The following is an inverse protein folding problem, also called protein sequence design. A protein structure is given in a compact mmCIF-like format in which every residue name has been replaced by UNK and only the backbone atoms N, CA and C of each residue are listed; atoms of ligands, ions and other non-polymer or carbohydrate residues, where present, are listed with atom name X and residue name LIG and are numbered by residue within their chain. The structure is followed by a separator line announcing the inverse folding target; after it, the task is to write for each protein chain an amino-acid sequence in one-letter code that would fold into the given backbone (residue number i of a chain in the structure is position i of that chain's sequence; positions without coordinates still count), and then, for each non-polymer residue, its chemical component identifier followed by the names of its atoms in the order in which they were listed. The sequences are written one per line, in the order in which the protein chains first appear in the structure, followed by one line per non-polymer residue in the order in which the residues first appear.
data_IF_948308385223
#
_entry.id   IF_948308385223
#
_cell.length_a   1.000
_cell.length_b   1.000
_cell.length_c   1.000
_cell.angle_alpha   90.00
_cell.angle_beta   90.00
_cell.angle_gamma   90.00
#
_symmetry.space_group_name_H-M   'P 1'
#
loop_
_entity.id
_entity.type
_entity.pdbx_description
1 polymer ?
#
# COMPACT_ATOMS: atom_id res chain seq x y z
N UNK A 1 -17.79 -14.09 21.63
CA UNK A 1 -17.22 -14.77 20.40
C UNK A 1 -15.96 -13.79 19.73
N UNK A 2 -14.87 -14.26 19.48
CA UNK A 2 -14.02 -13.71 18.53
C UNK A 2 -14.53 -14.50 17.11
N UNK A 3 -14.15 -13.07 16.42
CA UNK A 3 -14.63 -13.04 15.20
C UNK A 3 -13.53 -13.34 14.02
N UNK A 4 -12.10 -13.24 14.65
CA UNK A 4 -10.94 -13.47 13.60
C UNK A 4 -10.99 -13.22 12.25
N UNK A 5 -11.83 -11.83 11.67
CA UNK A 5 -11.57 -11.00 10.83
C UNK A 5 -10.32 -11.03 9.91
N UNK A 6 -9.19 -10.74 10.25
CA UNK A 6 -8.11 -11.00 9.96
C UNK A 6 -7.66 -11.86 9.55
N UNK A 7 -8.05 -13.42 10.09
CA UNK A 7 -7.83 -14.84 9.52
C UNK A 7 -8.17 -14.49 8.20
N UNK A 8 -8.86 -13.90 7.51
CA UNK A 8 -9.41 -13.44 6.01
C UNK A 8 -8.78 -12.18 5.33
N UNK A 9 -7.84 -12.38 5.41
CA UNK A 9 -7.09 -11.31 5.16
C UNK A 9 -6.17 -11.69 4.41
N UNK A 10 -4.63 -10.68 3.74
CA UNK A 10 -3.43 -10.99 3.71
C UNK A 10 -2.86 -11.86 4.43
N UNK A 11 -3.10 -11.33 5.66
CA UNK A 11 -2.10 -11.79 6.71
C UNK A 11 -1.78 -13.23 7.58
N UNK A 12 -3.20 -13.79 6.68
CA UNK A 12 -3.18 -15.71 7.10
C UNK A 12 -2.25 -16.05 5.93
N UNK A 13 -1.30 -15.13 4.62
CA UNK A 13 -0.70 -15.50 3.81
C UNK A 13 0.77 -14.99 4.04
N UNK A 14 0.62 -14.25 4.78
CA UNK A 14 1.94 -13.41 5.42
C UNK A 14 2.23 -14.11 6.51
N UNK A 15 3.87 -13.86 6.90
CA UNK A 15 4.62 -13.92 7.91
C UNK A 15 4.41 -12.53 8.67
N UNK A 16 3.60 -11.18 8.40
CA UNK A 16 4.15 -10.11 8.51
C UNK A 16 2.56 -9.98 9.77
N UNK A 17 3.24 -9.67 10.97
CA UNK A 17 1.79 -9.79 11.92
C UNK A 17 0.99 -8.47 11.83
N UNK A 18 -0.37 -9.66 12.53
CA UNK A 18 -1.49 -8.42 12.39
C UNK A 18 -1.84 -7.42 13.54
N UNK A 19 -1.84 -6.20 12.84
CA UNK A 19 -1.80 -4.80 13.78
C UNK A 19 -2.53 -5.15 15.10
N UNK A 20 -1.94 -4.34 16.48
CA UNK A 20 -2.48 -4.65 17.53
C UNK A 20 -4.19 -4.40 17.62
N UNK A 21 -4.00 -3.57 16.88
CA UNK A 21 -5.89 -2.38 17.06
C UNK A 21 -6.53 -3.26 16.16
N UNK A 22 -6.27 -4.31 15.75
CA UNK A 22 -7.14 -5.36 14.85
C UNK A 22 -7.79 -6.49 15.98
N UNK A 23 -6.55 -6.49 16.60
CA UNK A 23 -6.87 -8.18 17.89
C UNK A 23 -7.73 -6.72 19.16
N UNK A 24 -7.66 -6.26 19.08
CA UNK A 24 -8.54 -4.96 20.42
C UNK A 24 -9.82 -4.99 19.89
N UNK A 25 -10.00 -4.34 18.37
CA UNK A 25 -10.66 -4.47 18.25
C UNK A 25 -12.11 -5.68 17.99
N UNK A 26 -11.13 -7.14 17.44
CA UNK A 26 -12.12 -8.39 17.82
C UNK A 26 -12.21 -8.73 19.29
N UNK A 27 -11.01 -8.48 20.24
CA UNK A 27 -11.75 -8.41 21.74
C UNK A 27 -12.89 -7.69 22.00
N UNK A 28 -13.40 -6.56 21.71
CA UNK A 28 -14.38 -5.69 21.86
C UNK A 28 -15.36 -6.34 21.24
N UNK A 29 -15.71 -6.54 19.86
CA UNK A 29 -16.58 -7.37 19.51
C UNK A 29 -17.04 -8.68 20.02
N UNK A 30 -15.63 -9.89 20.87
CA UNK A 30 -16.18 -10.76 21.69
C UNK A 30 -17.02 -10.21 22.57
N UNK A 31 -16.89 -9.21 23.00
CA UNK A 31 -17.49 -8.80 24.39
C UNK A 31 -18.90 -8.21 23.78
N UNK A 32 -19.21 -7.69 22.95
CA UNK A 32 -20.18 -7.09 22.29
C UNK A 32 -21.63 -7.60 21.96
N UNK A 33 -20.98 -8.98 20.87
CA UNK A 33 -22.06 -9.82 20.26
C UNK A 33 -22.18 -11.29 21.38
N UNK A 34 -23.08 -11.81 20.94
CA UNK A 34 -23.77 -12.32 21.80
C UNK A 34 -23.51 -13.78 21.08
N UNK A 35 -23.89 -13.35 18.99
CA UNK A 35 -23.42 -14.88 18.26
C UNK A 35 -22.38 -14.77 16.97
N UNK A 36 -22.16 -15.59 16.40
CA UNK A 36 -20.90 -15.66 15.26
C UNK A 36 -21.70 -15.01 14.24
N UNK A 37 -23.18 -15.24 13.91
CA UNK A 37 -23.61 -15.08 12.84
C UNK A 37 -24.25 -13.27 12.94
N UNK A 38 -24.70 -13.19 13.90
CA UNK A 38 -24.71 -11.40 14.46
C UNK A 38 -23.81 -10.62 14.47
N UNK A 39 -22.29 -11.22 14.72
CA UNK A 39 -21.11 -10.57 14.69
C UNK A 39 -20.41 -10.15 13.28
N UNK A 40 -20.68 -11.78 12.22
CA UNK A 40 -20.33 -11.24 10.47
C UNK A 40 -21.27 -10.54 9.86
N UNK A 41 -22.93 -10.24 10.52
CA UNK A 41 -23.67 -9.48 9.75
C UNK A 41 -23.41 -8.13 10.03
N UNK A 42 -22.75 -7.56 11.03
CA UNK A 42 -22.59 -6.45 11.83
C UNK A 42 -21.66 -5.67 10.62
N UNK A 43 -22.33 -4.47 10.42
CA UNK A 43 -21.20 -3.09 9.91
C UNK A 43 -19.97 -2.86 10.63
N UNK A 44 -19.93 -2.90 12.14
CA UNK A 44 -18.53 -2.53 12.30
C UNK A 44 -17.50 -3.97 11.93
N UNK A 45 -18.21 -4.72 11.83
CA UNK A 45 -17.01 -5.82 11.85
C UNK A 45 -16.80 -5.99 10.11
N UNK A 46 -17.93 -6.00 9.23
CA UNK A 46 -17.87 -5.54 7.82
C UNK A 46 -17.09 -4.49 7.64
N UNK A 47 -16.76 -3.57 8.57
CA UNK A 47 -15.38 -2.46 7.96
C UNK A 47 -14.13 -2.75 8.92
N UNK A 48 -14.08 -3.44 9.48
CA UNK A 48 -13.11 -3.49 10.11
C UNK A 48 -12.25 -4.82 9.24
N UNK A 49 -13.15 -5.62 8.83
CA UNK A 49 -12.37 -6.37 8.14
C UNK A 49 -11.91 -5.78 6.62
N UNK A 50 -12.99 -5.03 5.97
CA UNK A 50 -12.36 -4.48 4.96
C UNK A 50 -11.09 -3.53 4.97
N UNK A 51 -10.98 -2.39 6.05
CA UNK A 51 -9.91 -1.75 6.55
C UNK A 51 -8.49 -2.90 6.79
N UNK A 52 -8.77 -3.66 7.84
CA UNK A 52 -8.20 -5.10 7.80
C UNK A 52 -7.28 -5.43 6.63
N UNK A 53 -8.11 -6.26 5.74
CA UNK A 53 -7.84 -6.25 4.26
C UNK A 53 -6.77 -5.48 3.51
N UNK A 54 -7.06 -4.56 3.64
CA UNK A 54 -6.63 -3.48 2.66
C UNK A 54 -4.95 -3.33 3.39
N UNK A 55 -4.83 -3.18 4.77
CA UNK A 55 -3.74 -2.80 4.87
C UNK A 55 -2.66 -4.22 4.57
N UNK A 56 -3.47 -5.31 4.85
CA UNK A 56 -2.79 -6.98 4.76
C UNK A 56 -2.05 -6.89 3.19
N UNK A 57 -2.94 -6.46 2.16
CA UNK A 57 -3.03 -5.99 0.79
C UNK A 57 -1.05 -5.41 1.02
N UNK A 58 -1.49 -4.00 1.73
CA UNK A 58 -0.41 -2.89 1.52
C UNK A 58 1.11 -3.51 1.68
N UNK A 59 1.13 -4.57 3.02
CA UNK A 59 1.97 -5.28 3.53
C UNK A 59 2.70 -6.44 3.11
N UNK A 60 1.40 -7.20 2.47
CA UNK A 60 2.10 -8.03 0.90
C UNK A 60 2.71 -7.81 0.16
N UNK A 61 2.03 -6.53 -0.56
CA UNK A 61 2.91 -5.84 -1.92
C UNK A 61 4.36 -5.41 -1.55
N UNK A 62 4.68 -5.00 -0.32
CA UNK A 62 5.25 -4.64 0.49
C UNK A 62 6.70 -5.78 0.24
N UNK A 63 5.89 -6.87 1.41
CA UNK A 63 6.88 -8.16 1.24
C UNK A 63 7.59 -8.61 -0.54
N UNK A 64 6.58 -8.70 -1.47
CA UNK A 64 6.98 -9.01 -2.75
C UNK A 64 7.79 -7.98 -3.05
N UNK A 65 7.75 -7.06 -3.13
CA UNK A 65 8.50 -6.36 -3.52
C UNK A 65 10.13 -6.49 -3.22
N UNK A 66 10.17 -7.15 -1.83
CA UNK A 66 11.21 -6.99 -0.75
C UNK A 66 12.14 -8.81 -1.43
N UNK A 67 10.97 -9.66 -1.07
CA UNK A 67 11.32 -11.01 -1.59
C UNK A 67 11.79 -10.99 -3.16
N UNK A 68 11.11 -10.76 -4.14
CA UNK A 68 11.70 -10.31 -5.47
C UNK A 68 13.08 -9.82 -5.40
N UNK A 69 13.27 -8.49 -5.18
CA UNK A 69 14.67 -7.99 -4.86
C UNK A 69 16.08 -9.08 -4.58
N UNK A 70 15.43 -9.26 -3.17
CA UNK A 70 16.53 -10.45 -2.78
C UNK A 70 16.61 -11.94 -3.57
N UNK A 71 15.53 -12.90 -4.58
CA UNK A 71 15.46 -13.22 -5.03
C UNK A 71 16.66 -13.05 -6.80
N UNK A 72 16.14 -11.70 -6.70
CA UNK A 72 17.51 -11.40 -8.04
C UNK A 72 18.76 -10.73 -7.77
N UNK A 73 18.84 -10.26 -6.50
CA UNK A 73 20.35 -9.92 -6.31
C UNK A 73 21.29 -11.26 -5.67
N UNK A 74 20.44 -12.47 -5.12
CA UNK A 74 21.18 -13.72 -4.98
C UNK A 74 21.53 -14.48 -6.11
N UNK A 75 20.50 -14.21 -6.60
CA UNK A 75 21.40 -14.46 -8.43
C UNK A 75 22.44 -14.65 -8.93
N UNK A 76 22.52 -13.27 -8.60
CA UNK A 76 24.02 -12.85 -9.09
C UNK A 76 25.39 -12.79 -8.36
N UNK A 77 25.18 -13.50 -7.24
CA UNK A 77 25.95 -14.08 -6.22
C UNK A 77 26.82 -15.63 -6.60
N UNK A 78 25.66 -16.12 -6.99
CA UNK A 78 25.94 -17.71 -7.96
C UNK A 78 26.84 -17.89 -8.72
N UNK A 79 26.65 -16.74 -9.17
CA UNK A 79 27.03 -17.12 -10.52
C UNK A 79 28.55 -16.42 -11.07
N UNK A 80 29.24 -16.37 -9.41
CA UNK A 80 30.92 -16.48 -9.52
C UNK A 80 31.75 -17.84 -9.17
N UNK A 81 31.29 -18.52 -9.17
CA UNK A 81 32.00 -20.12 -9.67
C UNK A 81 31.64 -21.02 -10.88
N UNK A 82 32.91 -20.63 -11.41
CA UNK A 82 33.25 -21.48 -12.58
C UNK A 82 32.05 -22.39 -13.56
N UNK A 83 31.62 -22.15 -14.35
CA UNK A 83 31.58 -23.15 -15.87
C UNK A 83 30.88 -22.52 -17.01
N UNK A 84 31.40 -22.46 -17.87
CA UNK A 84 30.57 -22.49 -19.34
C UNK A 84 29.74 -21.10 -19.74
N UNK A 85 30.55 -19.96 -20.15
CA UNK A 85 30.03 -18.99 -20.58
C UNK A 85 29.94 -19.22 -22.15
N UNK A 86 29.06 -19.19 -22.46
CA UNK A 86 28.29 -17.97 -23.98
C UNK A 86 27.08 -19.03 -24.60
N UNK A 87 26.40 -20.52 -23.56
CA UNK A 87 25.05 -20.68 -24.04
C UNK A 87 24.22 -20.31 -22.67
N UNK A 88 24.80 -19.71 -21.43
CA UNK A 88 23.94 -19.60 -20.41
C UNK A 88 23.61 -17.89 -20.33
N UNK A 89 24.01 -16.94 -21.32
CA UNK A 89 24.13 -15.76 -21.26
C UNK A 89 22.47 -14.90 -21.86
N UNK A 90 21.96 -15.92 -22.56
CA UNK A 90 20.41 -15.76 -23.57
C UNK A 90 19.23 -15.79 -22.42
N UNK A 91 19.56 -17.27 -21.73
CA UNK A 91 18.37 -17.36 -20.42
C UNK A 91 18.44 -16.39 -19.31
N UNK A 92 20.15 -16.10 -19.02
CA UNK A 92 20.27 -15.13 -17.85
C UNK A 92 19.90 -13.71 -18.27
N UNK A 93 19.21 -13.23 -19.12
CA UNK A 93 19.19 -11.72 -19.89
C UNK A 93 17.34 -11.85 -19.88
N UNK A 94 16.75 -13.13 -20.34
CA UNK A 94 15.49 -13.89 -20.15
C UNK A 94 15.03 -13.57 -18.76
N UNK A 95 15.48 -14.23 -17.77
CA UNK A 95 14.94 -14.24 -16.03
C UNK A 95 15.35 -12.74 -15.53
N UNK A 96 16.73 -12.07 -15.95
CA UNK A 96 16.83 -10.83 -15.43
C UNK A 96 15.29 -9.80 -15.99
N UNK A 97 15.06 -9.83 -16.95
CA UNK A 97 14.04 -9.00 -17.66
C UNK A 97 12.37 -9.49 -16.98
N UNK A 98 12.39 -10.88 -16.25
CA UNK A 98 10.77 -11.18 -15.59
C UNK A 98 11.12 -10.77 -14.26
N UNK A 99 12.25 -10.74 -13.55
CA UNK A 99 12.61 -10.17 -12.48
C UNK A 99 12.00 -8.71 -12.44
N UNK A 100 12.13 -7.32 -13.14
CA UNK A 100 12.06 -6.33 -13.69
C UNK A 100 10.95 -5.85 -13.98
N UNK A 101 10.40 -7.12 -14.59
CA UNK A 101 8.48 -6.90 -14.97
C UNK A 101 7.83 -6.76 -13.24
N UNK A 102 7.88 -8.14 -12.69
CA UNK A 102 7.33 -8.40 -11.44
C UNK A 102 7.43 -7.37 -10.47
N UNK A 103 8.75 -6.49 -10.16
CA UNK A 103 9.27 -5.85 -9.11
C UNK A 103 7.98 -4.47 -9.68
N UNK A 104 7.34 -4.12 -11.06
CA UNK A 104 7.31 -2.97 -11.34
C UNK A 104 5.17 -3.09 -11.23
N UNK A 105 5.05 -4.85 -11.26
CA UNK A 105 4.29 -4.83 -11.19
C UNK A 105 3.38 -5.03 -10.14
N UNK A 106 4.19 -5.63 -8.99
CA UNK A 106 4.53 -5.70 -7.25
C UNK A 106 4.22 -3.54 -6.93
N UNK A 107 4.79 -3.21 -7.09
CA UNK A 107 4.61 -1.52 -6.75
C UNK A 107 3.45 -1.14 -7.71
N UNK A 108 2.80 -1.43 -8.68
CA UNK A 108 1.79 -0.79 -8.51
C UNK A 108 0.90 -1.14 -8.06
N UNK A 109 0.60 -2.63 -7.81
CA UNK A 109 -0.10 -3.24 -6.51
C UNK A 109 -0.12 -2.74 -5.33
N UNK A 110 1.54 -1.94 -4.72
CA UNK A 110 1.28 -1.14 -3.77
C UNK A 110 0.79 -0.26 -3.71
N UNK A 111 1.08 0.68 -4.70
CA UNK A 111 0.57 2.32 -4.99
C UNK A 111 -0.88 1.91 -4.66
N UNK A 112 -1.27 1.31 -5.55
CA UNK A 112 -2.81 0.70 -5.77
C UNK A 112 -3.79 0.02 -4.50
N UNK A 113 -3.12 -0.19 -3.85
CA UNK A 113 -3.35 -0.94 -2.31
C UNK A 113 -3.14 0.01 -1.18
N UNK A 114 -2.55 0.89 -1.44
CA UNK A 114 -2.15 2.28 -0.28
C UNK A 114 -3.64 3.57 -1.11
N UNK A 115 -3.87 3.43 -2.19
CA UNK A 115 -4.76 4.36 -2.22
C UNK A 115 -6.17 3.70 -1.79
N UNK A 116 -6.24 2.27 -2.00
CA UNK A 116 -7.25 1.66 -1.82
C UNK A 116 -7.90 1.48 -0.29
N UNK A 117 -6.52 1.30 0.93
CA UNK A 117 -6.89 1.57 1.71
C UNK A 117 -7.54 2.81 2.47
N UNK A 118 -6.78 3.82 1.59
CA UNK A 118 -7.41 5.56 1.87
C UNK A 118 -9.00 5.22 1.34
N UNK A 119 -9.22 5.09 0.54
CA UNK A 119 -10.36 5.59 -0.05
C UNK A 119 -11.60 4.25 0.58
N UNK A 120 -11.08 2.87 1.60
CA UNK A 120 -11.88 2.34 2.47
C UNK A 120 -11.63 3.10 3.80
N UNK A 121 -11.01 3.97 4.31
CA UNK A 121 -10.91 4.08 5.57
C UNK A 121 -11.79 5.68 5.42
N UNK A 122 -11.82 6.57 3.80
CA UNK A 122 -12.74 7.59 4.03
C UNK A 122 -14.20 7.21 3.81
N UNK A 123 -14.76 5.88 3.26
CA UNK A 123 -16.08 5.05 3.28
C UNK A 123 -16.41 4.71 4.90
N UNK A 124 -15.57 4.29 5.08
CA UNK A 124 -15.66 3.73 7.17
C UNK A 124 -16.24 4.89 7.56
N UNK A 125 -15.42 6.01 7.30
CA UNK A 125 -15.65 7.56 8.11
C UNK A 125 -17.20 7.80 7.62
N UNK A 126 -17.58 7.65 6.32
CA UNK A 126 -18.80 8.67 5.78
C UNK A 126 -19.83 7.79 6.64
N UNK A 127 -19.68 5.90 6.28
CA UNK A 127 -21.02 5.15 6.87
C UNK A 127 -20.70 5.49 8.35
N UNK A 128 -19.59 5.37 9.19
CA UNK A 128 -20.06 5.28 10.72
C UNK A 128 -20.29 6.65 11.18
N UNK A 129 -20.26 7.49 10.26
CA UNK A 129 -20.80 8.96 10.96
C UNK A 129 -21.86 9.41 10.05
N UNK A 130 -22.42 8.54 9.25
CA UNK A 130 -23.65 8.71 8.17
C UNK A 130 -23.45 10.12 7.35
N UNK A 131 -22.77 10.15 6.79
CA UNK A 131 -22.17 11.58 6.16
C UNK A 131 -23.29 11.60 5.13
N UNK A 132 -23.75 12.31 4.95
CA UNK A 132 -24.92 13.24 3.63
C UNK A 132 -24.17 13.04 2.05
N UNK A 133 -23.64 11.93 1.86
CA UNK A 133 -22.33 12.02 0.73
C UNK A 133 -23.10 10.53 -0.30
N UNK A 134 -22.85 10.56 -1.61
CA UNK A 134 -23.17 9.50 -2.38
C UNK A 134 -21.55 8.69 -2.42
N UNK A 135 -21.60 7.32 -2.28
CA UNK A 135 -20.44 6.92 -2.62
C UNK A 135 -19.54 7.00 -3.08
N UNK A 136 -19.72 7.61 -4.40
CA UNK A 136 -18.39 8.10 -5.22
C UNK A 136 -17.63 9.42 -4.79
N UNK A 137 -18.39 10.36 -3.79
CA UNK A 137 -17.69 11.34 -3.36
C UNK A 137 -17.06 11.00 -1.39
N UNK A 138 -16.94 9.56 -1.40
CA UNK A 138 -16.29 9.42 -0.13
C UNK A 138 -15.07 8.88 -0.30
N UNK A 139 -14.19 10.39 -0.36
CA UNK A 139 -12.83 9.99 -0.41
C UNK A 139 -12.19 11.18 0.24
N UNK A 140 -10.49 11.18 0.71
CA UNK A 140 -9.92 12.08 1.48
C UNK A 140 -9.50 12.83 -0.02
N UNK A 141 -9.35 12.47 -1.40
CA UNK A 141 -9.31 13.90 -2.36
C UNK A 141 -10.53 14.36 -2.50
N UNK A 142 -11.91 14.28 -2.04
CA UNK A 142 -12.76 15.06 -2.53
C UNK A 142 -12.98 16.39 -1.29
N UNK A 143 -13.18 17.47 -1.57
CA UNK A 143 -13.27 18.36 -1.15
C UNK A 143 -14.53 18.40 -0.31
N UNK A 144 -15.92 17.87 -0.62
CA UNK A 144 -17.03 18.13 -0.45
C UNK A 144 -17.20 17.14 1.18
N UNK A 145 -16.13 15.67 1.12
CA UNK A 145 -15.87 14.94 1.95
C UNK A 145 -15.59 15.57 3.15
N UNK A 146 -14.24 16.53 3.17
CA UNK A 146 -14.09 17.25 4.06
C UNK A 146 -14.83 18.29 4.84
N UNK A 147 -16.01 18.80 3.81
CA UNK A 147 -16.44 19.94 4.09
C UNK A 147 -17.96 19.35 4.97
N UNK A 148 -18.42 18.06 4.68
CA UNK A 148 -19.40 17.13 5.20
C UNK A 148 -18.74 16.86 6.43
N UNK A 149 -17.83 16.32 6.74
CA UNK A 149 -17.00 15.99 8.18
C UNK A 149 -16.85 16.94 8.77
N UNK A 150 -16.57 18.28 8.55
CA UNK A 150 -16.42 19.20 9.35
C UNK A 150 -17.71 19.68 10.15
N UNK A 151 -18.81 19.81 9.33
CA UNK A 151 -19.87 20.32 9.62
C UNK A 151 -20.89 19.46 10.19
N UNK A 152 -20.81 18.25 10.14
CA UNK A 152 -21.26 16.92 10.77
C UNK A 152 -20.83 16.71 11.95
N UNK A 153 -19.28 16.49 11.92
CA UNK A 153 -18.74 15.84 13.17
C UNK A 153 -17.08 16.58 13.32
N UNK A 154 -17.06 17.75 13.60
CA UNK A 154 -15.57 18.53 13.30
C UNK A 154 -14.32 18.12 14.55
N UNK A 155 -14.59 16.81 15.22
CA UNK A 155 -13.83 16.45 16.39
C UNK A 155 -13.16 15.72 15.72
N UNK A 156 -13.68 14.84 14.75
CA UNK A 156 -13.60 13.64 13.36
C UNK A 156 -12.45 14.54 12.87
N UNK A 157 -13.13 15.73 11.90
CA UNK A 157 -13.03 16.16 10.88
C UNK A 157 -11.33 16.81 11.81
N UNK A 158 -10.76 17.03 12.76
CA UNK A 158 -9.52 17.67 13.60
C UNK A 158 -8.70 16.06 13.68
N UNK A 159 -9.47 15.43 13.70
CA UNK A 159 -8.42 14.47 13.83
C UNK A 159 -7.62 13.55 12.46
N UNK A 160 -8.14 13.55 11.66
CA UNK A 160 -7.94 12.81 10.09
C UNK A 160 -7.25 14.41 9.27
N UNK A 161 -7.74 15.10 9.23
CA UNK A 161 -7.29 16.64 8.55
C UNK A 161 -5.71 16.81 8.73
N UNK A 162 -5.08 16.26 9.83
CA UNK A 162 -3.78 16.55 10.49
C UNK A 162 -3.27 15.41 9.38
N UNK A 163 -3.53 14.57 8.98
CA UNK A 163 -2.93 13.36 8.19
C UNK A 163 -3.14 13.68 6.85
N UNK A 164 -3.97 15.04 5.74
CA UNK A 164 -3.98 15.26 4.33
C UNK A 164 -3.41 15.55 3.92
N UNK A 165 -2.08 16.11 4.10
CA UNK A 165 -1.05 15.98 3.38
C UNK A 165 -0.35 14.78 3.18
N UNK A 166 -0.51 13.36 4.29
CA UNK A 166 -0.05 12.73 3.48
C UNK A 166 -1.16 11.84 2.71
N UNK A 167 -2.55 12.06 2.84
CA UNK A 167 -3.23 11.45 2.01
C UNK A 167 -2.70 11.89 0.80
N UNK A 168 -2.71 12.87 0.12
CA UNK A 168 -2.74 13.62 -1.13
C UNK A 168 -1.29 13.15 -1.32
N UNK A 169 -0.54 12.70 -0.81
CA UNK A 169 1.37 12.78 -1.10
C UNK A 169 1.29 10.98 -1.73
N UNK A 170 0.20 10.34 -1.28
CA UNK A 170 0.17 8.60 -1.48
C UNK A 170 -0.97 8.73 -2.76
N UNK A 171 -1.80 9.93 -2.72
CA UNK A 171 -2.93 9.95 -4.16
C UNK A 171 -2.22 10.01 -5.04
N UNK A 172 -1.23 11.25 -4.79
CA UNK A 172 -0.42 11.62 -5.97
C UNK A 172 1.01 10.35 -6.36
N UNK A 173 1.25 10.15 -5.71
CA UNK A 173 1.76 9.07 -6.15
C UNK A 173 1.45 8.01 -6.90
N UNK A 174 0.16 7.53 -6.52
CA UNK A 174 -0.74 6.64 -7.49
C UNK A 174 -0.64 7.22 -8.65
N UNK A 175 -1.39 8.22 -9.00
CA UNK A 175 -1.81 9.50 -10.00
C UNK A 175 -0.63 9.25 -10.94
N UNK A 176 0.44 9.76 -10.39
CA UNK A 176 2.09 10.05 -11.12
C UNK A 176 2.51 8.39 -11.76
N UNK A 177 2.06 7.72 -11.15
CA UNK A 177 3.03 6.07 -10.80
C UNK A 177 3.62 5.76 -12.38
N UNK A 178 2.68 6.41 -13.60
CA UNK A 178 3.09 5.93 -14.97
C UNK A 178 4.43 7.34 -15.20
N UNK A 179 4.36 7.92 -14.43
CA UNK A 179 5.78 9.36 -14.66
C UNK A 179 6.56 8.73 -14.15
N UNK A 180 6.74 7.84 -13.04
CA UNK A 180 7.68 7.54 -11.63
C UNK A 180 8.38 6.47 -11.96
N UNK A 181 7.56 5.41 -12.62
CA UNK A 181 8.21 4.08 -12.76
C UNK A 181 8.54 3.76 -14.09
N UNK A 182 9.74 4.05 -14.48
CA UNK A 182 10.46 3.73 -15.79
C UNK A 182 10.43 2.70 -16.50
N UNK A 183 9.72 2.63 -17.52
CA UNK A 183 9.75 1.73 -18.80
C UNK A 183 10.54 0.59 -19.19
N UNK A 184 10.51 -0.64 -19.43
CA UNK A 184 10.99 -1.76 -19.14
C UNK A 184 12.68 -1.32 -20.34
N UNK A 185 12.32 -0.78 -21.56
CA UNK A 185 13.64 -0.34 -22.12
C UNK A 185 14.42 0.78 -22.07
N UNK A 186 14.09 1.44 -21.01
CA UNK A 186 14.81 3.00 -20.21
C UNK A 186 15.76 2.18 -19.34
N UNK A 187 15.48 0.82 -18.69
CA UNK A 187 16.20 0.53 -17.18
C UNK A 187 17.23 -0.29 -17.70
N UNK A 188 17.09 -1.46 -19.04
CA UNK A 188 18.51 -2.11 -19.29
C UNK A 188 19.76 -1.41 -19.60
N UNK A 189 19.88 0.21 -19.17
CA UNK A 189 21.06 1.17 -19.89
C UNK A 189 21.45 1.57 -18.36
N UNK A 190 20.02 1.26 -17.12
CA UNK A 190 20.75 1.92 -16.09
C UNK A 190 20.10 0.95 -14.78
N UNK A 191 20.07 -0.27 -15.01
CA UNK A 191 20.29 -1.26 -13.88
C UNK A 191 21.96 -1.38 -13.84
N UNK A 192 22.21 -0.16 -12.63
CA UNK A 192 23.78 0.04 -12.36
C UNK A 192 24.15 -1.71 -11.96
N UNK A 193 25.27 -1.86 -12.19
CA UNK A 193 26.48 -3.20 -12.29
C UNK A 193 26.35 -2.97 -10.75
N UNK A 194 25.77 -2.63 -9.52
CA UNK A 194 25.74 -2.94 -8.25
C UNK A 194 24.73 -2.63 -7.40
N UNK A 195 23.59 -3.72 -7.91
CA UNK A 195 22.60 -4.63 -7.42
C UNK A 195 21.15 -4.49 -7.83
N UNK A 196 20.77 -5.45 -8.50
CA UNK A 196 19.05 -4.79 -9.40
C UNK A 196 18.13 -4.41 -8.00
N UNK A 197 17.95 -3.41 -7.75
CA UNK A 197 17.09 -2.42 -6.43
C UNK A 197 16.53 -1.68 -7.77
N UNK A 198 15.22 -1.87 -7.75
CA UNK A 198 13.67 -1.06 -8.57
C UNK A 198 14.07 0.32 -8.13
N UNK A 199 14.61 1.56 -8.79
CA UNK A 199 14.33 2.87 -8.73
C UNK A 199 13.31 3.27 -9.06
N UNK A 200 12.85 4.64 -8.51
CA UNK A 200 11.93 5.10 -9.01
C UNK A 200 12.23 6.93 -8.57
N UNK A 201 11.34 7.85 -9.64
CA UNK A 201 11.68 9.20 -9.70
C UNK A 201 10.77 9.71 -8.40
N UNK A 202 11.49 10.51 -7.16
CA UNK A 202 10.45 10.96 -6.25
C UNK A 202 10.11 12.68 -6.94
N UNK A 203 10.86 13.31 -7.90
CA UNK A 203 10.43 14.23 -8.35
C UNK A 203 9.06 14.49 -9.53
N UNK A 204 7.88 15.08 -8.96
CA UNK A 204 6.17 15.03 -9.28
C UNK A 204 6.34 15.93 -10.66
N UNK A 205 7.85 16.49 -10.89
CA UNK A 205 7.10 17.58 -12.04
C UNK A 205 8.00 17.26 -13.92
N UNK A 206 8.91 16.00 -13.39
CA UNK A 206 9.70 15.58 -14.78
C UNK A 206 8.58 14.94 -16.05
N UNK A 207 8.79 14.81 -16.95
CA UNK A 207 8.04 14.17 -17.42
C UNK A 207 9.57 12.85 -18.06
N UNK A 208 8.27 11.76 -18.66
CA UNK A 208 8.84 10.36 -18.66
C UNK A 208 10.12 11.02 -19.66
N UNK A 209 10.02 11.87 -20.80
CA UNK A 209 10.49 12.75 -22.20
C UNK A 209 12.20 12.80 -21.48
N UNK A 210 11.69 13.74 -20.13
CA UNK A 210 12.68 14.46 -19.30
C UNK A 210 14.45 13.10 -19.06
N UNK A 211 13.47 12.10 -18.37
CA UNK A 211 14.38 11.30 -17.80
C UNK A 211 14.75 10.47 -19.00
N UNK A 212 14.41 10.03 -20.73
CA UNK A 212 15.59 9.80 -21.40
C UNK A 212 16.66 10.31 -21.64
N UNK A 213 16.62 11.82 -22.01
CA UNK A 213 17.89 12.73 -22.07
C UNK A 213 18.53 12.64 -21.22
N UNK A 214 18.63 12.77 -19.88
CA UNK A 214 19.25 13.12 -18.80
C UNK A 214 18.77 12.65 -17.61
N UNK A 215 18.89 10.96 -17.55
CA UNK A 215 19.22 10.32 -16.18
C UNK A 215 19.95 10.86 -14.80
N UNK A 216 21.00 11.49 -14.78
CA UNK A 216 21.89 11.98 -13.90
C UNK A 216 21.20 12.95 -13.28
N UNK A 217 20.31 13.82 -13.39
CA UNK A 217 19.74 14.01 -12.86
C UNK A 217 18.60 14.30 -12.21
N UNK A 218 18.25 13.12 -12.12
CA UNK A 218 16.68 12.64 -11.58
C UNK A 218 17.64 12.36 -10.27
N UNK A 219 16.23 12.93 -8.84
CA UNK A 219 16.14 11.94 -7.83
C UNK A 219 15.62 10.47 -7.82
N UNK A 220 16.59 9.78 -7.94
CA UNK A 220 15.66 8.28 -7.87
C UNK A 220 16.14 7.86 -6.54
N UNK A 221 15.12 6.80 -5.84
CA UNK A 221 14.81 6.51 -4.58
C UNK A 221 14.46 4.70 -4.69
N UNK A 222 14.45 4.20 -3.30
CA UNK A 222 14.09 2.72 -3.78
C UNK A 222 13.00 3.00 -3.18
N UNK A 223 12.01 1.91 -4.20
CA UNK A 223 10.55 1.52 -3.63
C UNK A 223 10.25 1.21 -2.41
N UNK A 224 11.02 0.55 -1.76
CA UNK A 224 10.76 0.34 0.01
C UNK A 224 10.93 1.55 0.66
N UNK A 225 11.83 2.42 0.04
CA UNK A 225 11.85 3.84 0.78
C UNK A 225 10.44 4.35 1.27
N UNK A 226 9.77 4.38 0.12
CA UNK A 226 8.28 4.41 0.15
C UNK A 226 7.35 3.79 1.36
N UNK A 227 7.64 2.59 1.24
CA UNK A 227 7.25 1.43 2.29
C UNK A 227 7.76 2.17 3.75
N UNK A 228 8.86 2.62 3.81
CA UNK A 228 9.05 2.61 5.19
C UNK A 228 9.08 4.04 6.06
N UNK A 229 8.43 4.73 4.96
CA UNK A 229 7.91 6.19 5.38
C UNK A 229 6.71 6.21 5.62
N UNK A 230 5.69 5.16 4.94
CA UNK A 230 4.20 5.52 4.91
C UNK A 230 3.60 4.40 5.87
N UNK A 231 4.32 3.08 6.12
CA UNK A 231 4.16 2.30 6.87
C UNK A 231 3.28 3.05 8.26
N UNK A 232 4.41 3.85 9.33
CA UNK A 232 3.54 4.31 10.23
C UNK A 232 2.14 4.88 10.22
N UNK A 233 2.05 5.97 9.55
CA UNK A 233 1.33 6.73 8.81
C UNK A 233 -0.16 6.05 8.97
N UNK A 234 0.30 5.18 7.75
CA UNK A 234 -0.60 3.75 7.34
C UNK A 234 -1.58 3.13 8.66
N UNK A 235 -0.56 2.50 9.75
CA UNK A 235 -0.76 1.82 11.23
C UNK A 235 -1.86 2.81 11.81
N UNK A 236 -0.95 4.46 11.65
CA UNK A 236 -1.76 5.08 13.00
C UNK A 236 -3.18 5.82 11.95
N UNK A 237 -3.41 5.39 10.93
CA UNK A 237 -4.73 5.92 10.22
C UNK A 237 -5.73 4.42 10.78
N UNK A 238 -5.12 3.38 10.65
CA UNK A 238 -5.99 1.96 10.87
C UNK A 238 -6.07 2.32 12.82
N UNK A 239 -5.38 2.50 12.96
CA UNK A 239 -5.79 2.74 14.54
C UNK A 239 -6.96 4.01 15.35
N UNK A 240 -7.10 4.54 14.53
CA UNK A 240 -7.77 5.76 14.36
C UNK A 240 -8.98 5.74 14.22
N UNK A 241 -9.16 4.66 12.82
CA UNK A 241 -10.46 4.31 12.29
C UNK A 241 -10.97 3.05 13.27
N UNK A 242 -9.85 1.73 13.57
CA UNK A 242 -10.43 1.23 14.88
C UNK A 242 -10.75 1.67 15.88
N UNK A 243 -10.11 2.69 16.20
CA UNK A 243 -10.75 3.33 17.55
C UNK A 243 -12.28 3.93 17.44
N UNK A 244 -12.97 4.80 16.19
CA UNK A 244 -13.88 5.23 15.42
C UNK A 244 -15.08 4.13 15.34
N UNK A 245 -14.29 2.71 14.88
CA UNK A 245 -15.25 1.57 14.64
C UNK A 245 -15.89 1.08 15.88
N UNK A 246 -14.85 1.07 17.26
CA UNK A 246 -14.99 0.70 18.66
C UNK A 246 -16.57 1.43 19.28
N UNK A 247 -16.30 2.89 18.76
CA UNK A 247 -17.03 3.73 19.70
C UNK A 247 -18.37 4.12 19.43
N UNK A 248 -18.70 3.51 18.01
CA UNK A 248 -19.43 3.48 17.19
C UNK A 248 -20.38 2.11 16.78
N UNK A 249 -20.19 1.06 17.52
CA UNK A 249 -20.56 -0.20 17.90
C UNK A 249 -21.21 -0.39 19.10
#
# INVERSE_FOLDING_TARGET
MKTFFYDRTAYKLSNEPVPNCFFMLDDHFDARFNTAHEAYTHRSVLLAEMVCGRIADVEMYAFLIADACKRHAGLEYAGSADTDIERLTHDRQSESGKGAILLRSFLFGYLASCRALLNVAAMALAELYALPLPAVQQRFDNGDFWHELVVNMPNVHRRYHSQRLFFNEVIRWQDEAVNRIPPIALLQGHLSRQGMQLQVIDEPSEKLGSVTREPHLMHWIDALELHTRWKPRLLSLCEKICHDIEVQT
#
